data_IF_505671773206
#
_entry.id   IF_505671773206
#
_cell.length_a   1.000
_cell.length_b   1.000
_cell.length_c   1.000
_cell.angle_alpha   90.00
_cell.angle_beta   90.00
_cell.angle_gamma   90.00
#
_symmetry.space_group_name_H-M   'P 1'
#
loop_
_entity.id
_entity.type
_entity.pdbx_description
1 polymer ?
#
# COMPACT_ATOMS: atom_id res chain seq x y z
N UNK A 1 47.40 -47.60 -47.83
CA UNK A 1 47.16 -47.24 -46.32
C UNK A 1 46.86 -45.83 -46.53
N UNK A 2 45.57 -45.29 -46.11
CA UNK A 2 45.07 -44.70 -46.46
C UNK A 2 44.96 -43.73 -45.32
N UNK A 3 45.25 -42.68 -45.43
CA UNK A 3 45.55 -41.45 -43.84
C UNK A 3 44.59 -40.59 -44.17
N UNK A 4 43.31 -39.75 -43.27
CA UNK A 4 42.35 -39.55 -43.40
C UNK A 4 42.74 -38.45 -42.64
N UNK A 5 42.72 -36.93 -42.35
CA UNK A 5 43.03 -36.28 -41.33
C UNK A 5 42.00 -35.45 -40.87
N UNK A 6 41.67 -35.31 -39.62
CA UNK A 6 40.25 -35.12 -39.53
C UNK A 6 40.16 -33.91 -39.50
N UNK A 7 38.97 -33.50 -39.45
CA UNK A 7 38.34 -32.08 -39.79
C UNK A 7 37.91 -31.35 -38.42
N UNK A 8 38.64 -30.45 -37.76
CA UNK A 8 38.19 -29.94 -36.73
C UNK A 8 37.16 -28.99 -36.92
N UNK A 9 36.15 -29.59 -35.60
CA UNK A 9 35.00 -28.63 -35.27
C UNK A 9 35.01 -27.22 -34.54
N UNK A 10 35.06 -25.96 -35.29
CA UNK A 10 35.23 -25.07 -34.76
C UNK A 10 34.06 -24.02 -34.95
N UNK A 11 33.89 -23.58 -33.16
CA UNK A 11 33.10 -22.63 -33.06
C UNK A 11 31.67 -22.63 -32.99
N UNK A 12 31.18 -23.15 -31.70
CA UNK A 12 29.40 -22.58 -31.30
C UNK A 12 29.52 -21.49 -31.13
N UNK A 13 28.86 -20.24 -31.76
CA UNK A 13 28.49 -19.41 -31.61
C UNK A 13 27.63 -19.03 -30.30
N UNK A 14 28.43 -18.41 -29.52
CA UNK A 14 27.75 -18.25 -28.29
C UNK A 14 26.65 -17.25 -28.93
N UNK A 15 25.12 -17.42 -28.80
CA UNK A 15 24.88 -16.28 -29.05
C UNK A 15 24.76 -15.70 -27.29
N UNK A 16 25.70 -14.54 -26.74
CA UNK A 16 25.53 -13.47 -26.06
C UNK A 16 23.62 -13.29 -26.82
N UNK A 17 22.50 -13.16 -26.00
CA UNK A 17 21.66 -12.34 -26.08
C UNK A 17 21.86 -11.48 -25.33
N UNK A 18 22.35 -10.18 -26.13
CA UNK A 18 22.00 -8.82 -25.73
C UNK A 18 21.02 -8.47 -24.37
N UNK A 19 21.74 -8.20 -23.44
CA UNK A 19 20.76 -7.58 -22.70
C UNK A 19 20.01 -6.29 -23.19
N UNK A 20 18.86 -6.03 -23.37
CA UNK A 20 18.12 -4.36 -23.97
C UNK A 20 17.99 -4.29 -22.87
N UNK A 21 18.80 -3.36 -23.09
CA UNK A 21 19.52 -2.21 -21.60
C UNK A 21 18.29 -1.01 -21.99
N UNK A 22 17.09 -1.39 -21.29
CA UNK A 22 16.28 -0.26 -21.79
C UNK A 22 16.59 1.26 -20.66
N UNK A 23 17.68 2.25 -21.13
CA UNK A 23 17.70 2.94 -20.12
C UNK A 23 16.54 4.35 -20.67
N UNK A 24 16.47 4.36 -21.62
CA UNK A 24 15.53 5.35 -22.25
C UNK A 24 14.23 5.04 -21.43
N UNK A 25 13.69 4.59 -20.87
CA UNK A 25 12.25 4.02 -20.72
C UNK A 25 12.38 3.91 -19.02
N UNK A 26 13.62 3.49 -18.47
CA UNK A 26 13.59 3.57 -17.37
C UNK A 26 13.86 5.19 -16.70
N UNK A 27 14.26 5.81 -17.67
CA UNK A 27 14.61 7.41 -17.03
C UNK A 27 13.31 8.10 -17.52
N UNK A 28 12.65 7.55 -18.37
CA UNK A 28 11.44 8.40 -18.45
C UNK A 28 10.60 8.39 -17.85
N UNK A 29 9.90 6.60 -16.93
CA UNK A 29 9.43 6.69 -15.75
C UNK A 29 9.94 7.49 -14.58
N UNK A 30 11.20 7.51 -14.73
CA UNK A 30 11.61 8.04 -13.41
C UNK A 30 11.40 9.69 -14.08
N UNK A 31 11.44 10.41 -14.65
CA UNK A 31 10.96 12.08 -15.21
C UNK A 31 9.21 11.86 -15.00
N UNK A 32 9.07 10.83 -14.84
CA UNK A 32 7.39 10.76 -15.11
C UNK A 32 7.08 11.11 -13.39
N UNK A 33 7.73 9.75 -12.46
CA UNK A 33 7.24 10.41 -11.30
C UNK A 33 7.61 11.37 -10.40
N UNK A 34 8.79 12.30 -10.87
CA UNK A 34 9.19 13.15 -10.55
C UNK A 34 8.25 14.27 -10.82
N UNK A 35 7.43 14.58 -11.83
CA UNK A 35 7.06 15.46 -12.42
C UNK A 35 5.58 15.37 -11.46
N UNK A 36 4.85 13.92 -11.09
CA UNK A 36 3.76 13.13 -10.58
C UNK A 36 4.08 14.00 -9.26
N UNK A 37 5.19 13.69 -8.60
CA UNK A 37 5.25 13.94 -7.30
C UNK A 37 5.53 15.50 -7.15
N UNK A 38 6.15 16.08 -7.53
CA UNK A 38 6.26 17.80 -8.01
C UNK A 38 4.66 18.03 -7.98
N UNK A 39 3.62 17.77 -8.59
CA UNK A 39 2.95 17.88 -8.99
C UNK A 39 1.45 17.58 -7.29
N UNK A 40 1.88 16.69 -7.08
CA UNK A 40 1.19 16.69 -5.92
C UNK A 40 1.79 16.97 -4.95
N UNK A 41 3.18 17.68 -4.43
CA UNK A 41 3.68 18.52 -3.38
C UNK A 41 2.90 19.99 -3.84
N UNK A 42 2.37 20.43 -4.89
CA UNK A 42 2.08 21.58 -5.05
C UNK A 42 0.59 21.92 -4.72
N UNK A 43 0.25 20.61 -4.71
CA UNK A 43 -1.60 20.68 -4.57
C UNK A 43 -1.99 20.28 -3.20
N UNK A 44 -0.73 20.33 -2.31
CA UNK A 44 -0.83 19.81 -0.69
C UNK A 44 -1.72 21.11 0.31
N UNK A 45 -2.46 21.24 0.85
CA UNK A 45 -2.96 22.17 1.61
C UNK A 45 -1.90 22.67 2.69
N UNK A 46 -2.56 23.78 3.23
CA UNK A 46 -1.97 24.29 4.08
C UNK A 46 -1.67 23.52 5.61
N UNK A 47 -3.09 22.45 5.88
CA UNK A 47 -2.83 22.21 7.29
C UNK A 47 -2.37 20.55 6.90
N UNK A 48 -1.69 20.15 5.33
CA UNK A 48 -0.93 18.41 4.98
C UNK A 48 -2.11 17.69 4.71
N UNK A 49 -3.61 18.08 4.48
CA UNK A 49 -4.23 16.92 3.42
C UNK A 49 -3.78 17.33 2.30
N UNK A 50 -4.07 15.99 0.84
CA UNK A 50 -4.80 16.75 -0.13
C UNK A 50 -6.25 16.41 -0.27
N UNK A 51 -6.95 17.44 -1.61
CA UNK A 51 -8.24 17.74 -2.16
C UNK A 51 -9.22 18.25 -1.35
N UNK A 52 -10.15 16.92 -0.30
CA UNK A 52 -11.43 17.31 0.69
C UNK A 52 -10.59 17.19 2.05
N UNK A 53 -11.01 17.31 3.25
CA UNK A 53 -10.32 16.93 4.46
C UNK A 53 -11.06 15.79 5.19
N UNK A 54 -12.39 15.69 4.85
CA UNK A 54 -13.53 14.43 5.02
C UNK A 54 -13.09 13.24 4.33
N UNK A 55 -12.10 13.07 3.60
CA UNK A 55 -11.65 11.99 2.60
C UNK A 55 -10.37 11.95 3.11
N UNK A 56 -9.66 11.29 4.07
CA UNK A 56 -8.10 10.72 4.28
C UNK A 56 -7.78 9.89 3.09
N UNK A 57 -8.87 9.16 2.25
CA UNK A 57 -8.34 8.54 0.71
C UNK A 57 -7.19 9.37 -0.35
N UNK A 58 -7.45 10.70 -0.21
CA UNK A 58 -6.42 11.07 -1.55
C UNK A 58 -5.52 11.54 -1.04
N UNK A 59 -5.45 11.97 0.42
CA UNK A 59 -4.09 12.32 0.99
C UNK A 59 -2.87 10.61 1.63
N UNK A 60 -3.89 9.75 1.38
CA UNK A 60 -3.30 8.20 1.81
C UNK A 60 -2.58 7.80 0.53
N UNK A 61 -3.44 7.83 -0.93
CA UNK A 61 -3.03 7.82 -1.96
C UNK A 61 -1.71 8.63 -2.72
N UNK A 62 -1.90 10.28 -2.49
CA UNK A 62 -0.75 11.23 -3.17
C UNK A 62 0.55 10.59 -2.16
N UNK A 63 0.39 10.22 -0.58
CA UNK A 63 1.37 10.30 0.75
C UNK A 63 1.94 8.54 0.14
N UNK A 64 1.31 7.96 -0.29
CA UNK A 64 1.32 6.61 -0.87
C UNK A 64 2.58 6.21 -2.27
N UNK A 65 1.92 7.51 -3.60
CA UNK A 65 3.11 7.67 -4.32
C UNK A 65 4.28 8.44 -4.24
N UNK A 66 3.98 9.23 -3.03
CA UNK A 66 5.64 9.99 -3.06
C UNK A 66 6.27 9.26 -1.73
N UNK A 67 6.04 8.10 -0.93
CA UNK A 67 6.95 7.61 -0.21
C UNK A 67 7.94 6.22 -0.79
N UNK A 68 6.56 6.18 -2.14
CA UNK A 68 7.01 4.32 -3.21
C UNK A 68 8.02 5.13 -4.33
N UNK A 69 8.42 6.49 -4.15
CA UNK A 69 9.23 7.15 -5.23
C UNK A 69 10.60 6.74 -5.03
N UNK A 70 11.05 5.63 -5.78
CA UNK A 70 12.85 5.13 -5.88
C UNK A 70 13.86 6.64 -5.32
N UNK A 71 13.80 7.19 -5.64
CA UNK A 71 15.07 8.23 -5.55
C UNK A 71 14.84 8.59 -3.68
N UNK A 72 13.44 8.29 -2.53
CA UNK A 72 13.45 8.95 -1.80
C UNK A 72 14.54 7.96 -1.14
N UNK A 73 15.32 8.28 0.27
CA UNK A 73 15.62 8.04 1.41
C UNK A 73 15.19 7.73 1.98
N UNK A 74 14.27 6.18 2.02
CA UNK A 74 13.28 5.72 3.25
C UNK A 74 14.49 5.90 4.86
N UNK A 75 15.66 6.51 4.97
CA UNK A 75 16.10 6.32 5.92
C UNK A 75 16.23 7.53 6.55
N UNK A 76 16.09 8.52 5.50
CA UNK A 76 16.90 9.47 6.78
C UNK A 76 14.74 10.11 6.74
N UNK A 77 15.13 11.46 7.49
CA UNK A 77 14.16 12.36 7.27
C UNK A 77 13.17 12.72 5.94
N UNK A 78 11.52 12.24 6.37
CA UNK A 78 10.99 13.00 5.24
C UNK A 78 10.90 13.99 4.99
N UNK A 79 11.00 14.32 3.57
CA UNK A 79 10.28 15.70 3.07
C UNK A 79 9.18 16.27 3.92
N UNK A 80 9.33 17.56 3.94
CA UNK A 80 8.31 17.95 4.99
C UNK A 80 6.73 17.94 4.68
N UNK A 81 6.57 18.23 3.54
CA UNK A 81 4.99 17.66 2.76
C UNK A 81 5.02 16.20 3.13
N UNK A 82 5.66 15.44 3.08
CA UNK A 82 5.14 13.96 3.40
C UNK A 82 5.33 13.71 4.77
N UNK A 83 6.22 14.32 5.35
CA UNK A 83 5.89 14.40 7.12
C UNK A 83 4.94 14.95 7.70
N UNK A 84 4.46 16.13 6.56
CA UNK A 84 3.20 16.97 6.84
C UNK A 84 1.97 16.69 6.82
N UNK A 85 2.00 15.15 6.14
CA UNK A 85 0.54 14.46 5.22
C UNK A 85 0.22 13.63 6.18
N UNK A 86 1.40 13.01 6.83
CA UNK A 86 1.49 11.78 7.23
C UNK A 86 0.95 12.17 8.95
N UNK A 87 1.37 13.47 9.43
CA UNK A 87 1.21 13.66 10.72
C UNK A 87 -0.28 14.14 10.91
N UNK A 88 -1.10 14.66 9.58
CA UNK A 88 -2.70 14.71 9.71
C UNK A 88 -3.35 13.39 9.24
N UNK A 89 -2.41 12.52 8.00
CA UNK A 89 -3.33 11.29 7.91
C UNK A 89 -3.77 10.46 9.66
N UNK A 90 -2.66 10.45 10.56
CA UNK A 90 -2.66 10.03 11.85
C UNK A 90 -3.67 10.21 13.03
N UNK A 91 -3.94 11.82 12.57
CA UNK A 91 -5.16 12.43 13.40
C UNK A 91 -6.69 12.28 13.23
N UNK A 92 -6.27 11.37 11.82
CA UNK A 92 -7.72 11.15 11.52
C UNK A 92 -8.29 10.12 12.14
N UNK A 93 -7.83 8.98 12.50
CA UNK A 93 -7.57 8.02 13.21
C UNK A 93 -8.79 8.29 14.62
N UNK A 94 -10.25 7.31 14.47
CA UNK A 94 -11.48 7.53 15.51
C UNK A 94 -10.79 6.46 16.36
N UNK A 95 -12.12 6.74 17.30
CA UNK A 95 -12.12 5.67 18.41
C UNK A 95 -11.58 4.14 18.10
N UNK A 96 -12.68 4.09 16.81
CA UNK A 96 -12.69 2.11 16.81
C UNK A 96 -11.52 1.96 16.20
N UNK A 97 -10.74 2.61 15.82
CA UNK A 97 -9.37 2.39 15.01
C UNK A 97 -9.61 2.82 13.50
N UNK A 98 -10.45 2.66 12.82
CA UNK A 98 -10.83 2.95 11.96
C UNK A 98 -10.17 4.82 11.38
N UNK A 99 -9.68 5.07 10.08
CA UNK A 99 -9.26 6.57 9.65
C UNK A 99 -9.51 6.81 8.71
N UNK A 100 -10.89 8.10 9.23
CA UNK A 100 -11.99 8.73 8.52
C UNK A 100 -12.75 9.77 8.74
N UNK A 101 -13.28 10.33 8.19
CA UNK A 101 -14.35 11.28 8.84
C UNK A 101 -15.59 11.47 8.45
N UNK A 102 -16.51 10.92 7.33
CA UNK A 102 -17.80 11.05 6.99
C UNK A 102 -17.81 9.98 6.40
N UNK A 103 -17.87 8.72 6.85
CA UNK A 103 -18.19 7.89 5.71
C UNK A 103 -16.85 6.69 5.04
N UNK A 104 -17.70 6.11 4.37
CA UNK A 104 -16.67 5.33 2.95
C UNK A 104 -15.63 4.87 4.26
N UNK A 105 -15.75 4.58 5.51
CA UNK A 105 -14.70 4.21 6.61
C UNK A 105 -13.64 3.26 6.45
N UNK A 106 -14.23 1.62 5.39
CA UNK A 106 -13.24 0.83 4.73
C UNK A 106 -12.50 1.24 4.05
N UNK A 107 -12.89 2.27 2.65
CA UNK A 107 -12.26 2.55 1.56
C UNK A 107 -11.09 3.75 2.20
N UNK A 108 -11.13 4.80 3.29
CA UNK A 108 -10.66 5.44 3.52
C UNK A 108 -9.27 4.82 4.69
N UNK A 109 -9.77 3.75 5.25
CA UNK A 109 -9.03 3.17 6.55
C UNK A 109 -7.55 1.96 5.77
N UNK A 110 -8.23 1.03 4.44
CA UNK A 110 -7.63 0.50 4.12
C UNK A 110 -6.46 1.01 3.37
N UNK A 111 -6.58 2.46 2.73
CA UNK A 111 -5.71 3.51 1.71
C UNK A 111 -5.08 3.59 2.55
N UNK A 112 -5.09 4.01 3.65
CA UNK A 112 -4.70 5.16 5.09
C UNK A 112 -3.26 3.86 5.51
N UNK A 113 -4.19 2.64 6.33
CA UNK A 113 -2.99 1.57 6.12
C UNK A 113 -2.06 1.21 5.20
N UNK A 114 -2.21 0.84 3.55
CA UNK A 114 -1.26 0.69 2.66
C UNK A 114 -0.18 1.61 2.95
N UNK A 115 -0.80 3.23 3.23
CA UNK A 115 0.18 4.44 2.90
C UNK A 115 1.28 4.35 3.60
N UNK A 116 0.83 4.18 5.50
CA UNK A 116 1.95 3.95 6.74
C UNK A 116 2.65 2.62 6.02
N UNK A 117 1.94 1.25 5.84
CA UNK A 117 3.12 0.43 5.61
C UNK A 117 4.25 0.39 4.47
N UNK A 118 3.76 1.37 3.38
CA UNK A 118 4.75 1.53 2.58
C UNK A 118 5.86 3.04 2.87
N UNK A 119 5.41 3.46 4.16
CA UNK A 119 6.24 4.17 4.63
C UNK A 119 7.26 3.70 4.75
N UNK A 120 7.74 2.62 5.76
CA UNK A 120 8.86 1.67 6.48
C UNK A 120 9.04 2.48 7.74
N UNK A 121 8.19 2.93 8.65
CA UNK A 121 8.41 3.44 9.33
C UNK A 121 7.60 3.37 10.80
N UNK A 122 8.53 2.83 12.19
CA UNK A 122 7.78 2.09 13.46
C UNK A 122 6.99 3.32 14.25
N UNK A 123 7.31 4.09 14.03
CA UNK A 123 6.11 5.29 14.36
C UNK A 123 4.19 5.35 13.90
N UNK A 124 4.25 4.82 13.00
CA UNK A 124 3.36 4.06 12.10
C UNK A 124 2.50 3.24 12.73
N UNK A 125 3.40 1.90 13.26
CA UNK A 125 2.71 0.86 13.92
C UNK A 125 1.82 0.65 14.57
N UNK A 126 1.32 1.71 16.12
CA UNK A 126 0.53 1.81 16.11
C UNK A 126 -0.96 2.21 15.58
N UNK A 127 -0.84 3.02 14.59
CA UNK A 127 -2.22 3.40 13.87
C UNK A 127 -2.50 2.11 13.15
N UNK A 128 -1.04 1.53 12.03
CA UNK A 128 -1.63 0.73 11.54
C UNK A 128 -2.07 -0.93 11.83
N UNK A 129 -1.72 -1.32 13.31
CA UNK A 129 -2.36 -2.10 14.32
C UNK A 129 -4.01 -1.77 14.47
N UNK A 130 -4.24 -0.51 14.65
CA UNK A 130 -6.03 -0.07 14.99
C UNK A 130 -6.65 -0.23 13.81
N UNK A 131 -6.00 0.13 12.44
CA UNK A 131 -6.59 0.38 11.41
C UNK A 131 -6.78 -0.84 10.31
N UNK A 132 -5.95 -2.02 10.74
CA UNK A 132 -6.33 -3.40 10.53
C UNK A 132 -7.30 -3.92 11.03
N UNK A 133 -7.35 -3.62 12.83
CA UNK A 133 -8.58 -4.29 13.73
C UNK A 133 -10.03 -3.43 12.94
N UNK A 134 -9.90 -2.68 12.51
CA UNK A 134 -11.27 -1.89 12.22
C UNK A 134 -11.54 -2.57 10.47
N UNK A 135 -10.64 -3.01 9.71
CA UNK A 135 -10.83 -3.45 8.53
C UNK A 135 -11.28 -5.11 8.64
N UNK A 136 -10.67 -5.98 9.76
CA UNK A 136 -11.36 -7.16 10.13
C UNK A 136 -12.59 -7.27 10.95
N UNK A 137 -13.28 -6.28 11.30
CA UNK A 137 -14.02 -6.21 11.97
C UNK A 137 -15.60 -5.88 11.08
N UNK A 138 -15.29 -4.73 10.04
CA UNK A 138 -15.70 -5.14 8.65
C UNK A 138 -16.01 -5.77 7.43
N UNK A 139 -15.48 -6.82 8.10
CA UNK A 139 -15.62 -8.19 6.94
C UNK A 139 -17.10 -8.84 7.38
N UNK A 140 -17.98 -8.76 6.86
CA UNK A 140 -19.61 -9.76 6.85
C UNK A 140 -19.57 -11.03 7.22
N UNK A 141 -20.57 -11.45 8.40
CA UNK A 141 -20.85 -13.01 8.21
C UNK A 141 -22.61 -12.38 9.00
N UNK A 142 -23.42 -12.53 8.05
CA UNK A 142 -24.71 -12.57 8.30
C UNK A 142 -25.46 -13.52 8.13
N UNK A 143 -26.53 -13.32 9.12
CA UNK A 143 -27.55 -14.70 9.11
C UNK A 143 -27.00 -15.23 10.36
N UNK A 144 -25.89 -16.79 9.85
CA UNK A 144 -25.42 -17.60 10.45
C UNK A 144 -24.38 -17.73 10.64
N UNK A 145 -23.56 -17.41 12.23
CA UNK A 145 -21.85 -17.27 12.74
C UNK A 145 -21.23 -18.51 11.65
N UNK A 146 -20.03 -18.18 10.98
CA UNK A 146 -19.25 -19.48 10.07
C UNK A 146 -20.29 -20.23 9.20
N UNK A 147 -21.45 -19.89 9.12
CA UNK A 147 -21.68 -20.37 8.14
C UNK A 147 -21.78 -19.12 6.43
N UNK A 148 -21.76 -20.09 5.33
CA UNK A 148 -21.92 -19.31 4.03
C UNK A 148 -23.21 -19.47 3.08
N UNK A 149 -24.28 -18.97 4.08
CA UNK A 149 -25.29 -19.17 3.83
C UNK A 149 -26.10 -17.80 3.14
N UNK A 150 -25.35 -16.52 2.97
CA UNK A 150 -25.30 -15.14 2.66
C UNK A 150 -24.46 -14.56 1.43
N UNK A 151 -24.87 -14.01 0.16
CA UNK A 151 -24.07 -13.99 -0.73
C UNK A 151 -23.09 -12.86 -0.63
N UNK A 152 -23.68 -12.11 0.72
CA UNK A 152 -22.31 -11.16 1.06
C UNK A 152 -21.38 -11.55 1.91
N UNK A 153 -21.06 -12.89 2.68
CA UNK A 153 -20.56 -13.76 3.42
C UNK A 153 -19.07 -13.31 2.94
N UNK A 154 -18.13 -13.07 4.31
CA UNK A 154 -16.83 -12.36 3.58
C UNK A 154 -16.16 -11.35 2.78
N UNK A 155 -17.67 -10.58 2.12
CA UNK A 155 -17.11 -9.43 1.55
C UNK A 155 -17.35 -8.37 2.78
N UNK A 156 -16.86 -7.32 2.37
CA UNK A 156 -16.16 -5.94 2.67
C UNK A 156 -17.00 -4.50 1.58
N UNK A 157 -17.86 -4.09 2.49
CA UNK A 157 -18.45 -2.76 2.05
C UNK A 157 -17.59 -1.63 2.23
N UNK A 158 -18.61 -0.48 1.75
CA UNK A 158 -17.99 1.01 2.43
C UNK A 158 -18.27 1.28 4.29
N UNK A 159 -18.55 0.34 5.16
CA UNK A 159 -18.38 0.40 6.55
C UNK A 159 -19.91 0.88 6.62
N UNK A 160 -21.03 1.11 5.75
CA UNK A 160 -22.12 1.73 6.23
C UNK A 160 -23.20 0.44 6.29
N UNK A 161 -24.60 -0.06 6.15
CA UNK A 161 -25.29 -1.00 6.52
C UNK A 161 -24.47 -2.54 5.69
N UNK A 162 -24.64 -3.80 6.37
CA UNK A 162 -24.77 -5.02 5.57
C UNK A 162 -25.70 -5.58 4.82
N UNK A 163 -25.48 -4.31 3.43
CA UNK A 163 -26.36 -4.77 2.60
C UNK A 163 -26.22 -5.00 0.97
N UNK A 164 -24.76 -4.47 0.54
CA UNK A 164 -24.01 -4.63 -0.35
C UNK A 164 -22.49 -4.73 -0.28
N UNK A 165 -21.58 -5.76 -0.44
CA UNK A 165 -20.53 -6.00 -0.54
C UNK A 165 -20.07 -5.26 -1.45
N UNK A 166 -19.22 -5.05 -2.07
CA UNK A 166 -18.08 -4.81 -3.30
C UNK A 166 -16.61 -5.31 -3.50
N UNK A 167 -16.60 -5.47 -4.81
CA UNK A 167 -14.92 -6.27 -4.68
C UNK A 167 -14.05 -5.33 -4.50
N UNK A 168 -14.42 -4.01 -4.43
CA UNK A 168 -12.88 -2.43 -4.72
C UNK A 168 -12.90 -2.45 -3.03
N UNK A 169 -13.75 -2.63 -2.23
CA UNK A 169 -13.46 -2.56 -0.42
C UNK A 169 -12.63 -3.96 -0.17
N UNK A 170 -13.67 -4.65 -0.92
CA UNK A 170 -13.30 -6.36 -0.15
C UNK A 170 -11.67 -6.70 -0.36
N UNK A 171 -11.24 -6.09 -1.80
CA UNK A 171 -9.70 -6.12 -2.70
C UNK A 171 -9.06 -5.25 -1.95
N UNK A 172 -9.52 -3.85 -1.39
CA UNK A 172 -8.32 -2.77 -0.92
C UNK A 172 -8.27 -3.06 0.75
N UNK A 173 -9.54 -3.37 1.59
CA UNK A 173 -8.99 -4.48 2.68
C UNK A 173 -8.28 -5.60 2.83
N UNK A 174 -8.78 -6.56 1.93
CA UNK A 174 -7.31 -7.46 1.96
C UNK A 174 -5.95 -7.17 1.88
N UNK A 175 -5.84 -6.42 0.79
CA UNK A 175 -4.36 -6.01 0.02
C UNK A 175 -3.91 -4.98 1.52
N UNK A 176 -4.73 -4.64 2.14
CA UNK A 176 -4.25 -3.54 3.64
C UNK A 176 -3.51 -4.45 4.25
N UNK A 177 -4.35 -5.48 4.23
CA UNK A 177 -3.93 -6.69 5.64
C UNK A 177 -2.81 -7.41 5.29
N UNK A 178 -2.73 -7.83 4.00
CA UNK A 178 -1.91 -8.82 3.55
C UNK A 178 -0.17 -7.87 3.71
N UNK A 179 -0.41 -6.80 3.57
CA UNK A 179 1.06 -6.00 3.45
C UNK A 179 1.12 -5.31 4.84
N UNK A 180 0.00 -5.08 6.24
CA UNK A 180 0.25 -4.98 7.24
C UNK A 180 0.36 -6.47 8.08
N UNK A 181 0.29 -7.29 7.44
CA UNK A 181 0.96 -8.74 7.85
C UNK A 181 1.64 -8.77 9.36
N UNK A 182 2.95 -8.17 8.72
CA UNK A 182 4.04 -8.42 9.87
C UNK A 182 3.63 -7.04 10.98
N UNK A 183 2.85 -6.20 11.07
CA UNK A 183 2.83 -4.85 11.93
C UNK A 183 2.05 -6.03 13.32
N UNK A 184 1.50 -6.98 12.72
CA UNK A 184 0.54 -7.46 13.86
C UNK A 184 1.32 -8.32 15.03
N UNK A 185 2.55 -8.98 14.43
CA UNK A 185 3.49 -9.97 15.17
C UNK A 185 4.17 -8.89 16.14
N UNK A 186 4.17 -7.75 16.16
CA UNK A 186 5.13 -6.98 16.86
C UNK A 186 3.86 -6.01 18.20
N UNK A 187 3.02 -6.45 17.94
CA UNK A 187 1.93 -6.26 18.51
C UNK A 187 1.63 -7.15 20.05
N UNK A 188 1.72 -8.22 19.18
CA UNK A 188 1.40 -9.55 20.59
C UNK A 188 2.66 -9.41 21.47
N UNK A 189 3.64 -9.13 20.72
CA UNK A 189 4.92 -9.35 21.95
C UNK A 189 4.86 -8.20 23.14
N UNK A 190 3.95 -7.24 23.27
CA UNK A 190 3.71 -5.96 23.63
C UNK A 190 2.61 -6.34 24.97
N UNK A 191 1.57 -7.40 24.48
CA UNK A 191 0.42 -7.58 25.65
C UNK A 191 1.14 -8.82 26.49
N UNK A 192 2.29 -9.53 26.61
CA UNK A 192 2.80 -10.58 27.82
C UNK A 192 3.95 -9.78 28.53
N UNK A 193 3.34 -8.95 29.35
CA UNK A 193 4.33 -8.92 30.57
C UNK A 193 4.00 -10.09 31.33
N UNK A 194 4.55 -10.68 32.10
CA UNK A 194 4.61 -11.57 33.45
C UNK A 194 3.18 -11.65 34.33
#
# INVERSE_FOLDING_TARGET
>A
MKLIPAIVILSTAFSCAAEKNHESIKQEIRQAIVRGNSWLKSQQKPEGYWDIDGTPAFTSLALTAAVQDPSLDKNAKFPEHIEKGFNWLVTQQKPDGGIYNNGLSVYNTATAVTAMVAAKREAYEPAIVKGRKHLIDNQWDIDKKKEADNPNDGGVGYGSKKDRADMSNTYLAIESLALSKKSSTMGNTAINPT
#
